data_IF_674572557657
#
_entry.id   IF_674572557657
#
_cell.length_a   1.000
_cell.length_b   1.000
_cell.length_c   1.000
_cell.angle_alpha   90.00
_cell.angle_beta   90.00
_cell.angle_gamma   90.00
#
_symmetry.space_group_name_H-M   'P 1'
#
loop_
_entity.id
_entity.type
_entity.pdbx_description
1 polymer ?
#
# COMPACT_ATOMS: atom_id res chain seq x y z
N UNK A 1 -33.68 -24.92 40.54
CA UNK A 1 -32.54 -26.01 39.79
C UNK A 1 -32.15 -25.83 39.18
N UNK A 2 -30.87 -25.35 38.85
CA UNK A 2 -29.33 -24.47 38.12
C UNK A 2 -29.28 -26.14 37.18
N UNK A 3 -29.34 -25.90 35.96
CA UNK A 3 -29.15 -26.76 34.75
C UNK A 3 -27.99 -26.98 35.23
N UNK A 4 -27.07 -27.80 35.10
CA UNK A 4 -25.19 -28.04 35.19
C UNK A 4 -25.38 -28.18 33.61
N UNK A 5 -24.34 -26.97 33.02
CA UNK A 5 -23.99 -27.32 31.17
C UNK A 5 -23.05 -28.29 31.56
N UNK A 6 -23.43 -29.55 30.63
CA UNK A 6 -23.03 -30.03 30.42
C UNK A 6 -21.21 -29.60 29.53
N UNK A 7 -19.90 -30.27 30.04
CA UNK A 7 -18.47 -29.91 29.28
C UNK A 7 -18.68 -29.64 27.99
N UNK A 8 -18.35 -28.97 27.35
CA UNK A 8 -18.06 -28.88 25.62
C UNK A 8 -17.22 -29.01 25.43
N UNK A 9 -17.59 -29.86 23.96
CA UNK A 9 -16.58 -30.23 23.43
C UNK A 9 -15.33 -29.51 23.05
N UNK A 10 -14.07 -29.72 23.06
CA UNK A 10 -12.90 -28.94 22.90
C UNK A 10 -12.88 -28.20 21.51
N UNK A 11 -13.54 -29.29 19.86
CA UNK A 11 -13.63 -29.20 18.71
C UNK A 11 -14.95 -27.55 18.78
N UNK A 12 -15.86 -27.87 19.42
CA UNK A 12 -17.02 -26.82 19.42
C UNK A 12 -16.86 -25.57 20.00
N UNK A 13 -16.36 -26.01 21.13
CA UNK A 13 -15.57 -24.46 21.75
C UNK A 13 -14.68 -23.68 20.92
N UNK A 14 -13.27 -24.36 20.64
CA UNK A 14 -12.83 -23.65 19.33
C UNK A 14 -13.33 -23.49 17.95
N UNK A 15 -14.72 -24.07 17.72
CA UNK A 15 -15.64 -23.44 16.38
C UNK A 15 -16.34 -22.06 16.66
N UNK A 16 -16.95 -21.52 17.69
CA UNK A 16 -17.60 -21.22 18.86
C UNK A 16 -16.91 -20.11 19.34
N UNK A 17 -15.51 -20.46 19.34
CA UNK A 17 -14.61 -18.95 19.25
C UNK A 17 -13.80 -18.40 18.18
N UNK A 18 -13.49 -19.26 17.09
CA UNK A 18 -13.28 -18.64 15.76
C UNK A 18 -15.01 -17.96 15.34
N UNK A 19 -15.53 -18.14 15.08
CA UNK A 19 -16.92 -17.72 14.98
C UNK A 19 -17.26 -16.34 15.65
N UNK A 20 -17.07 -16.54 16.49
CA UNK A 20 -16.80 -15.40 17.91
C UNK A 20 -15.88 -14.40 17.50
N UNK A 21 -14.61 -14.77 17.03
CA UNK A 21 -13.97 -13.61 16.60
C UNK A 21 -13.88 -12.93 15.36
N UNK A 22 -14.63 -13.94 14.61
CA UNK A 22 -14.85 -13.31 12.94
C UNK A 22 -15.76 -12.24 13.27
N UNK A 23 -16.75 -12.73 14.37
CA UNK A 23 -17.72 -11.80 14.39
C UNK A 23 -17.37 -10.23 14.93
N UNK A 24 -16.45 -10.32 15.99
CA UNK A 24 -16.16 -9.28 17.02
C UNK A 24 -15.14 -8.45 16.10
N UNK A 25 -14.29 -8.88 15.21
CA UNK A 25 -13.07 -8.52 15.11
C UNK A 25 -13.03 -7.46 13.83
N UNK A 26 -13.31 -6.48 14.61
CA UNK A 26 -13.41 -4.64 14.09
C UNK A 26 -12.67 -4.03 12.65
N UNK A 27 -11.66 -5.37 12.63
CA UNK A 27 -10.61 -5.23 11.02
C UNK A 27 -10.72 -6.33 9.85
N UNK A 28 -12.15 -6.12 9.76
CA UNK A 28 -12.85 -6.78 8.22
C UNK A 28 -12.04 -6.11 7.47
N UNK A 29 -10.86 -6.49 7.01
CA UNK A 29 -10.55 -5.62 6.02
C UNK A 29 -11.59 -5.63 4.97
N UNK A 30 -11.54 -4.06 4.68
CA UNK A 30 -12.70 -3.59 3.36
C UNK A 30 -11.95 -3.76 2.27
N UNK A 31 -12.37 -4.94 1.29
CA UNK A 31 -11.86 -5.16 -0.43
C UNK A 31 -12.55 -4.68 -1.09
N UNK A 32 -13.72 -4.14 -0.76
CA UNK A 32 -14.13 -2.79 -1.81
C UNK A 32 -13.47 -1.90 -1.84
N UNK A 33 -12.90 -1.35 -0.61
CA UNK A 33 -12.32 0.07 -1.00
C UNK A 33 -10.86 -0.47 -1.30
N UNK A 34 -10.33 -1.12 -1.47
CA UNK A 34 -8.69 -1.61 -2.17
C UNK A 34 -9.72 -2.01 -3.85
N UNK A 35 -10.71 -2.15 -3.96
CA UNK A 35 -11.07 -2.84 -5.64
C UNK A 35 -10.65 -1.73 -6.56
N UNK A 36 -11.03 -0.43 -6.15
CA UNK A 36 -11.03 0.90 -6.81
C UNK A 36 -9.25 1.22 -7.00
N UNK A 37 -8.71 1.16 -7.96
CA UNK A 37 -7.24 1.42 -8.30
C UNK A 37 -7.15 2.96 -7.82
N UNK A 38 -6.04 3.11 -7.16
CA UNK A 38 -5.28 4.28 -6.90
C UNK A 38 -4.15 5.07 -8.02
N UNK A 39 -4.03 6.43 -8.12
CA UNK A 39 -3.77 6.87 -9.07
C UNK A 39 -2.48 6.79 -8.60
N UNK A 40 -0.96 7.19 -9.31
CA UNK A 40 0.50 7.66 -9.53
C UNK A 40 -0.03 9.20 -9.49
N UNK A 41 0.44 9.94 -8.50
CA UNK A 41 0.56 11.50 -8.57
C UNK A 41 1.62 12.06 -9.57
N UNK A 42 2.03 12.55 -10.64
CA UNK A 42 2.61 12.55 -11.59
C UNK A 42 3.03 14.43 -11.33
N UNK A 43 3.84 15.41 -10.89
CA UNK A 43 3.96 16.89 -10.19
C UNK A 43 5.31 17.12 -11.27
N UNK A 44 4.91 18.11 -12.36
CA UNK A 44 5.99 18.40 -13.55
C UNK A 44 6.56 20.17 -12.76
N UNK A 45 7.44 20.33 -12.03
CA UNK A 45 7.89 21.58 -11.21
C UNK A 45 8.95 21.94 -12.91
N UNK A 46 8.03 23.42 -12.96
CA UNK A 46 9.24 24.35 -14.26
C UNK A 46 9.76 25.38 -13.06
N UNK A 47 10.91 25.14 -13.15
CA UNK A 47 12.34 26.23 -13.40
C UNK A 47 12.52 27.30 -14.46
N UNK A 48 12.65 28.53 -14.07
CA UNK A 48 13.39 28.91 -15.27
C UNK A 48 14.93 28.80 -15.33
N UNK A 49 15.94 28.67 -17.03
CA UNK A 49 17.06 28.63 -17.02
C UNK A 49 17.55 29.08 -17.05
N UNK A 50 18.91 28.96 -15.74
CA UNK A 50 19.75 29.61 -15.29
C UNK A 50 20.33 30.92 -16.27
N UNK A 51 20.46 32.21 -16.25
CA UNK A 51 21.33 32.68 -16.76
C UNK A 51 22.78 32.42 -17.57
N UNK A 52 23.05 32.48 -18.49
CA UNK A 52 24.34 32.39 -18.88
C UNK A 52 25.58 32.86 -18.04
N UNK A 53 26.55 32.32 -17.70
CA UNK A 53 27.94 32.82 -17.16
C UNK A 53 28.94 33.87 -18.02
N UNK A 54 29.44 34.78 -17.32
CA UNK A 54 30.00 36.09 -18.43
C UNK A 54 30.69 35.20 -19.20
N UNK A 55 31.50 34.06 -19.21
CA UNK A 55 32.35 33.15 -20.57
C UNK A 55 31.16 32.73 -21.38
N UNK A 56 30.25 32.04 -20.53
CA UNK A 56 29.71 31.57 -22.11
C UNK A 56 28.47 32.58 -22.90
N UNK A 57 28.43 33.84 -22.32
CA UNK A 57 27.76 34.91 -22.71
C UNK A 57 28.66 35.28 -23.85
N UNK A 58 30.14 35.86 -23.51
CA UNK A 58 31.37 35.99 -24.27
C UNK A 58 31.51 35.30 -25.63
N UNK A 59 31.38 33.67 -25.78
CA UNK A 59 31.37 32.63 -26.23
C UNK A 59 29.94 32.95 -27.57
N UNK A 60 29.09 33.23 -26.82
CA UNK A 60 28.20 33.18 -27.62
C UNK A 60 27.77 34.24 -28.78
N UNK A 61 28.43 35.98 -27.45
CA UNK A 61 28.55 37.18 -28.86
C UNK A 61 29.40 36.87 -29.29
N UNK A 62 30.72 35.97 -29.53
CA UNK A 62 31.42 35.77 -30.75
C UNK A 62 31.20 35.20 -31.33
N UNK A 63 30.04 34.86 -32.29
CA UNK A 63 29.06 33.73 -33.07
C UNK A 63 27.93 35.10 -34.15
N UNK A 64 28.56 35.38 -34.85
CA UNK A 64 27.27 35.97 -35.54
C UNK A 64 26.38 35.40 -35.95
N UNK A 65 25.15 35.73 -35.36
CA UNK A 65 23.83 35.22 -35.29
C UNK A 65 23.22 34.19 -34.71
N UNK A 66 24.43 33.91 -33.58
CA UNK A 66 23.92 32.88 -32.65
C UNK A 66 23.65 33.64 -31.33
N UNK A 67 22.45 33.11 -30.54
CA UNK A 67 21.88 33.80 -29.79
C UNK A 67 21.53 32.72 -28.56
N UNK A 68 21.20 32.47 -27.25
CA UNK A 68 20.91 31.66 -26.49
C UNK A 68 19.22 31.58 -25.96
N UNK A 69 18.81 30.60 -26.33
CA UNK A 69 17.33 30.59 -25.50
C UNK A 69 17.11 29.97 -24.55
N UNK A 70 16.99 30.21 -23.46
CA UNK A 70 16.48 29.63 -22.24
C UNK A 70 15.51 28.61 -22.09
N UNK A 71 15.27 27.45 -21.62
CA UNK A 71 14.49 26.70 -21.85
C UNK A 71 14.15 26.55 -20.74
N UNK A 72 12.81 26.27 -19.83
CA UNK A 72 12.83 25.65 -18.62
C UNK A 72 13.02 24.38 -17.83
N UNK A 73 13.78 24.16 -17.04
CA UNK A 73 13.93 23.14 -16.60
C UNK A 73 12.71 22.62 -16.01
N UNK A 74 12.52 21.52 -16.31
CA UNK A 74 11.36 20.04 -15.68
C UNK A 74 11.97 19.47 -15.21
N UNK A 75 11.30 19.37 -14.00
CA UNK A 75 11.90 17.99 -13.11
C UNK A 75 10.42 17.24 -12.67
N UNK A 76 10.58 16.19 -12.98
CA UNK A 76 9.41 15.63 -12.59
C UNK A 76 9.61 14.60 -11.72
N UNK A 77 8.51 14.85 -10.31
CA UNK A 77 7.87 14.00 -9.00
C UNK A 77 7.44 13.88 -9.38
N UNK A 78 7.07 11.73 -9.04
CA UNK A 78 6.70 11.15 -8.89
C UNK A 78 6.31 10.44 -7.58
N UNK A 79 4.64 10.99 -7.10
CA UNK A 79 4.28 10.09 -5.84
C UNK A 79 3.45 8.98 -5.96
N UNK A 80 3.78 7.80 -5.87
CA UNK A 80 2.94 6.38 -5.55
C UNK A 80 2.77 6.38 -4.00
N UNK A 81 2.29 7.15 -3.60
CA UNK A 81 1.71 7.33 -2.00
C UNK A 81 0.35 6.72 -2.22
N UNK A 82 -0.40 6.91 -2.97
CA UNK A 82 -1.91 6.90 -3.25
C UNK A 82 -2.07 5.64 -4.17
N UNK A 83 -0.99 4.53 -4.59
CA UNK A 83 -1.01 3.49 -5.11
C UNK A 83 -1.14 2.22 -4.25
N UNK A 84 -1.98 1.68 -4.44
CA UNK A 84 -2.95 0.46 -3.59
C UNK A 84 -1.54 -0.59 -3.52
N UNK A 85 -1.74 -1.49 -2.80
CA UNK A 85 -0.47 -2.35 -2.35
C UNK A 85 -0.07 -3.90 -3.31
N UNK A 86 -1.46 -3.72 -3.59
CA UNK A 86 -1.16 -5.09 -5.13
C UNK A 86 -1.27 -4.23 -6.45
N UNK A 87 -1.25 -3.09 -6.56
CA UNK A 87 -0.71 -2.21 -7.85
C UNK A 87 0.49 -2.14 -7.86
N UNK A 88 1.32 -1.69 -6.25
CA UNK A 88 2.84 -2.03 -6.02
C UNK A 88 3.79 -2.93 -6.41
N UNK A 89 2.96 -4.36 -6.24
CA UNK A 89 3.20 -5.56 -6.74
C UNK A 89 3.24 -6.07 -8.16
N UNK A 90 2.87 -5.27 -9.10
CA UNK A 90 2.45 -5.28 -10.80
C UNK A 90 0.85 -6.08 -11.09
N UNK A 91 0.38 -6.30 -10.24
CA UNK A 91 -0.94 -6.96 -10.31
C UNK A 91 -2.09 -5.87 -10.74
N UNK A 92 -2.40 -6.29 -12.04
CA UNK A 92 -4.00 -5.81 -13.03
C UNK A 92 -5.15 -5.37 -12.06
N UNK A 93 -5.69 -5.91 -11.31
CA UNK A 93 -6.09 -6.09 -10.39
C UNK A 93 -6.51 -6.74 -9.35
N UNK A 94 -7.14 -6.15 -8.18
CA UNK A 94 -7.81 -6.69 -6.86
C UNK A 94 -7.89 -8.31 -7.05
N UNK A 95 -8.33 -8.62 -7.93
CA UNK A 95 -8.90 -9.79 -7.94
C UNK A 95 -7.81 -11.26 -8.52
N UNK A 96 -7.49 -10.93 -9.39
CA UNK A 96 -5.73 -11.79 -9.67
C UNK A 96 -4.87 -11.71 -8.31
N UNK A 97 -4.65 -10.51 -7.74
CA UNK A 97 -3.91 -10.34 -6.56
C UNK A 97 -4.54 -11.36 -5.47
N UNK A 98 -5.87 -10.93 -5.04
CA UNK A 98 -6.43 -12.69 -4.25
C UNK A 98 -6.46 -13.55 -4.29
N UNK A 99 -6.70 -14.01 -5.86
CA UNK A 99 -6.17 -15.50 -6.11
C UNK A 99 -4.83 -15.38 -6.25
N UNK A 100 -3.94 -14.77 -6.26
CA UNK A 100 -2.81 -15.27 -5.95
C UNK A 100 -2.56 -15.43 -4.41
N UNK A 101 -2.97 -14.88 -3.59
CA UNK A 101 -2.61 -14.54 -2.16
C UNK A 101 -3.61 -15.86 -1.64
N UNK A 102 -4.55 -16.33 -2.27
CA UNK A 102 -5.30 -17.61 -1.72
C UNK A 102 -4.90 -19.19 -2.44
N UNK A 103 -3.99 -18.73 -3.91
CA UNK A 103 -3.17 -20.44 -4.20
C UNK A 103 -2.01 -20.40 -3.10
N UNK A 104 -1.26 -19.42 -2.97
CA UNK A 104 -0.20 -19.30 -1.73
C UNK A 104 -0.41 -19.06 -0.32
N UNK A 105 -1.69 -19.55 0.46
CA UNK A 105 -1.64 -19.66 1.37
C UNK A 105 -0.99 -18.20 1.96
N UNK A 106 -1.37 -16.81 1.51
CA UNK A 106 -0.69 -15.75 1.73
C UNK A 106 -2.16 -14.83 2.10
N UNK A 107 -2.35 -14.46 3.45
CA UNK A 107 -3.09 -13.53 4.21
C UNK A 107 -3.14 -12.27 3.35
N UNK A 108 -3.88 -11.52 2.93
CA UNK A 108 -3.61 -9.82 2.87
C UNK A 108 -3.66 -9.38 4.33
N UNK A 109 -2.77 -8.33 4.86
CA UNK A 109 -2.94 -7.30 5.98
C UNK A 109 -2.79 -8.04 6.88
N UNK A 110 -2.08 -9.17 6.88
CA UNK A 110 -0.91 -9.89 7.76
C UNK A 110 -0.90 -10.48 9.32
N UNK A 111 -2.51 -10.98 9.40
CA UNK A 111 -2.57 -12.00 10.32
C UNK A 111 -2.75 -13.32 9.79
N UNK A 112 -2.30 -14.23 10.14
CA UNK A 112 -2.24 -16.10 10.10
C UNK A 112 -3.16 -16.07 11.16
N UNK A 113 -4.01 -17.17 10.48
CA UNK A 113 -4.63 -18.15 11.74
C UNK A 113 -3.88 -19.01 13.02
N UNK A 114 -2.90 -18.84 12.37
CA UNK A 114 -1.66 -19.07 13.65
C UNK A 114 -1.30 -18.28 14.63
N UNK A 115 -1.24 -16.87 13.99
CA UNK A 115 -1.23 -15.75 15.09
C UNK A 115 -2.24 -15.42 15.95
N UNK A 116 -3.28 -15.70 15.79
CA UNK A 116 -4.54 -16.15 16.55
C UNK A 116 -4.76 -17.05 17.67
N UNK A 117 -4.39 -18.06 16.94
CA UNK A 117 -3.44 -19.30 18.18
C UNK A 117 -2.76 -18.93 19.10
N UNK A 118 -1.91 -17.96 18.97
CA UNK A 118 -0.76 -17.66 19.36
C UNK A 118 -1.49 -16.01 20.33
N UNK A 119 -2.11 -15.72 20.14
CA UNK A 119 -2.76 -14.19 20.42
C UNK A 119 -3.47 -15.16 22.18
N UNK A 120 -4.16 -16.34 22.36
CA UNK A 120 -4.79 -16.16 23.10
C UNK A 120 -4.06 -17.05 24.51
N UNK A 121 -2.78 -17.17 24.03
CA UNK A 121 -1.91 -17.88 25.17
C UNK A 121 -0.51 -17.06 25.26
N UNK A 122 -0.84 -15.74 25.34
CA UNK A 122 -0.05 -14.49 25.70
C UNK A 122 -1.05 -13.72 26.58
N UNK A 123 -1.17 -13.95 27.84
CA UNK A 123 -1.42 -12.91 28.96
C UNK A 123 -0.38 -12.42 29.00
N UNK A 124 -0.69 -11.10 28.27
CA UNK A 124 -0.43 -10.08 28.77
C UNK A 124 -1.02 -9.86 30.16
N UNK A 125 -0.07 -10.23 31.47
CA UNK A 125 -0.52 -9.27 32.35
C UNK A 125 0.21 -7.90 32.63
N UNK A 126 -0.99 -7.38 32.86
CA UNK A 126 -0.06 -5.51 32.70
C UNK A 126 0.81 -5.40 34.43
#
# INVERSE_FOLDING_TARGET
MSKKKGKKNVITTIGEACDQYALNNPRKYNYEHDAEPGEELIFILEEPSPELTAEELSIIQSMPGVYFNPRPRKTTVIDSSLLKRWQCLGFQDMNHFRGYMALNSLQYAGVRETDLLLLDKVNIDD
#
